data_IF_214090530928
#
_entry.id   IF_214090530928
#
_cell.length_a   1.000
_cell.length_b   1.000
_cell.length_c   1.000
_cell.angle_alpha   90.00
_cell.angle_beta   90.00
_cell.angle_gamma   90.00
#
_symmetry.space_group_name_H-M   'P 1'
#
loop_
_entity.id
_entity.type
_entity.pdbx_description
1 polymer ?
#
# COMPACT_ATOMS: atom_id res chain seq x y z
N UNK A 1 1.58 -19.96 -46.05
CA UNK A 1 2.99 -20.22 -45.47
C UNK A 1 3.83 -19.08 -45.38
N UNK A 2 3.81 -18.49 -43.88
CA UNK A 2 4.27 -17.38 -43.35
C UNK A 2 4.78 -17.56 -41.65
N UNK A 3 6.83 -17.53 -41.89
CA UNK A 3 7.09 -18.01 -41.17
C UNK A 3 7.17 -17.11 -39.75
N UNK A 4 7.16 -17.81 -38.65
CA UNK A 4 7.41 -17.14 -37.52
C UNK A 4 9.07 -17.19 -37.04
N UNK A 5 9.39 -16.27 -36.26
CA UNK A 5 10.51 -15.92 -35.89
C UNK A 5 10.50 -15.68 -34.15
N UNK A 6 11.09 -16.90 -33.54
CA UNK A 6 11.47 -17.12 -32.59
C UNK A 6 12.75 -15.76 -32.25
N UNK A 7 11.89 -15.06 -30.88
CA UNK A 7 13.40 -14.25 -30.35
C UNK A 7 13.83 -14.98 -29.21
N UNK A 8 15.09 -15.51 -29.19
CA UNK A 8 15.63 -15.81 -27.82
C UNK A 8 16.34 -15.02 -27.25
N UNK A 9 15.80 -14.42 -25.93
CA UNK A 9 16.77 -13.32 -25.07
C UNK A 9 17.52 -14.02 -24.29
N UNK A 10 18.94 -14.07 -24.28
CA UNK A 10 19.79 -14.95 -23.18
C UNK A 10 20.01 -13.67 -22.14
N UNK A 11 19.77 -14.10 -20.69
CA UNK A 11 19.80 -13.27 -19.56
C UNK A 11 21.49 -13.11 -19.37
N UNK A 12 21.99 -12.64 -19.24
CA UNK A 12 23.80 -12.72 -18.94
C UNK A 12 23.91 -11.85 -17.44
N UNK A 13 23.87 -12.78 -16.63
CA UNK A 13 24.23 -12.69 -15.00
C UNK A 13 25.69 -11.96 -15.15
N UNK A 14 25.86 -10.78 -14.50
CA UNK A 14 27.12 -10.71 -14.31
C UNK A 14 26.99 -9.99 -12.62
N UNK A 15 28.27 -10.82 -12.20
CA UNK A 15 28.59 -10.78 -10.76
C UNK A 15 29.53 -9.82 -10.42
N UNK A 16 29.49 -8.73 -9.82
CA UNK A 16 30.78 -8.11 -9.17
C UNK A 16 30.67 -8.25 -7.67
N UNK A 17 32.08 -9.04 -7.52
CA UNK A 17 32.92 -9.23 -6.25
C UNK A 17 33.56 -7.91 -5.90
N UNK A 18 33.60 -7.10 -4.99
CA UNK A 18 34.26 -6.04 -4.71
C UNK A 18 35.20 -6.44 -2.84
N UNK A 19 36.06 -6.63 -3.41
CA UNK A 19 36.86 -6.74 -1.77
C UNK A 19 37.81 -5.40 -1.57
N UNK A 20 37.55 -4.87 -0.31
CA UNK A 20 38.05 -3.44 -0.10
C UNK A 20 38.27 -3.62 1.22
N UNK A 21 39.68 -3.83 1.88
CA UNK A 21 40.62 -4.18 3.27
C UNK A 21 40.88 -2.89 3.47
N UNK A 22 40.60 -2.15 4.42
CA UNK A 22 42.01 -1.54 5.55
C UNK A 22 41.33 -0.38 6.62
N UNK A 23 42.05 -0.70 7.84
CA UNK A 23 42.91 0.61 8.54
C UNK A 23 41.91 1.02 10.07
N UNK A 24 42.68 0.77 10.91
CA UNK A 24 42.29 -0.03 12.47
C UNK A 24 42.08 2.15 12.61
N UNK A 25 41.51 1.44 13.98
CA UNK A 25 41.90 2.77 15.19
C UNK A 25 40.55 2.02 16.34
N UNK A 26 41.03 1.73 17.58
CA UNK A 26 40.48 2.01 18.61
C UNK A 26 40.63 2.47 19.68
N UNK A 27 39.72 2.88 20.93
CA UNK A 27 38.65 2.36 21.18
C UNK A 27 37.97 3.63 22.12
N UNK A 28 36.74 3.29 22.25
CA UNK A 28 35.49 4.03 23.43
C UNK A 28 35.14 2.90 23.90
N UNK A 29 35.16 1.72 24.53
CA UNK A 29 33.98 1.35 25.34
C UNK A 29 32.67 1.96 26.12
N UNK A 30 31.54 1.66 25.44
CA UNK A 30 30.20 1.06 26.26
C UNK A 30 29.53 0.31 25.74
N UNK A 31 29.15 -1.05 26.83
CA UNK A 31 28.64 -1.81 26.86
C UNK A 31 27.35 -1.94 25.62
N UNK A 32 26.93 -2.32 24.75
CA UNK A 32 25.90 -2.54 24.51
C UNK A 32 26.17 -4.29 23.92
N UNK A 33 26.17 -5.20 23.74
CA UNK A 33 26.34 -6.25 22.87
C UNK A 33 25.57 -6.65 21.82
N UNK A 34 26.32 -6.40 20.23
CA UNK A 34 26.33 -6.76 19.46
C UNK A 34 26.52 -8.04 18.92
N UNK A 35 25.99 -8.86 18.22
CA UNK A 35 26.42 -10.36 18.29
C UNK A 35 27.55 -10.07 16.75
N UNK A 36 28.45 -10.72 17.37
CA UNK A 36 29.80 -10.83 16.57
C UNK A 36 29.04 -11.61 14.77
N UNK A 37 28.74 -11.40 13.89
CA UNK A 37 28.38 -12.36 12.78
C UNK A 37 29.63 -13.42 12.96
N UNK A 38 30.65 -13.88 13.27
CA UNK A 38 31.75 -14.69 13.14
C UNK A 38 31.74 -15.88 14.33
N UNK A 39 30.71 -15.32 15.16
CA UNK A 39 30.25 -16.83 16.46
C UNK A 39 29.85 -17.85 15.86
N UNK A 40 30.42 -18.97 15.81
CA UNK A 40 30.10 -20.42 15.97
C UNK A 40 28.75 -20.73 16.31
N UNK A 41 27.99 -21.05 15.38
CA UNK A 41 26.72 -21.78 16.26
C UNK A 41 27.01 -22.53 17.44
N UNK A 42 26.57 -22.21 18.60
CA UNK A 42 26.00 -23.22 19.92
C UNK A 42 24.43 -23.90 19.19
N UNK A 43 24.72 -25.04 18.86
CA UNK A 43 23.68 -26.49 18.82
C UNK A 43 22.41 -26.46 20.06
N UNK A 44 23.02 -25.73 21.10
CA UNK A 44 22.29 -25.80 22.48
C UNK A 44 21.64 -24.06 22.78
N UNK A 45 21.51 -23.48 21.62
CA UNK A 45 20.54 -21.42 21.77
C UNK A 45 19.23 -22.31 21.12
N UNK A 46 18.38 -21.53 22.39
CA UNK A 46 16.92 -21.74 22.42
C UNK A 46 16.41 -20.61 20.84
N UNK A 47 17.22 -20.04 20.23
CA UNK A 47 17.18 -19.47 19.01
C UNK A 47 17.96 -19.37 17.98
N UNK A 48 18.14 -20.41 17.19
CA UNK A 48 18.83 -20.34 15.90
C UNK A 48 18.38 -19.58 14.67
N UNK A 49 19.02 -18.09 14.81
CA UNK A 49 19.37 -17.55 13.59
C UNK A 49 17.82 -16.72 13.36
N UNK A 50 17.03 -16.54 14.22
CA UNK A 50 15.26 -15.82 14.00
C UNK A 50 15.55 -14.53 13.82
N UNK A 51 16.48 -13.86 13.67
CA UNK A 51 16.43 -12.36 13.48
C UNK A 51 15.56 -11.79 12.92
N UNK A 52 14.32 -10.82 13.61
CA UNK A 52 13.26 -10.46 12.94
C UNK A 52 14.22 -8.69 12.16
N UNK A 53 13.92 -9.18 10.88
CA UNK A 53 13.73 -8.32 9.93
C UNK A 53 13.95 -6.90 10.73
N UNK A 54 14.68 -6.02 10.71
CA UNK A 54 14.92 -4.71 11.78
C UNK A 54 14.09 -3.78 10.78
N UNK A 55 13.05 -3.63 12.56
CA UNK A 55 11.64 -2.46 12.03
C UNK A 55 12.08 -1.53 10.86
N UNK A 56 11.16 -1.34 10.36
CA UNK A 56 11.14 -0.33 9.10
C UNK A 56 11.43 0.91 9.75
N UNK A 57 12.56 2.07 9.05
CA UNK A 57 13.05 2.75 9.56
C UNK A 57 12.03 4.24 10.03
N UNK A 58 11.87 4.51 11.30
CA UNK A 58 10.88 5.60 11.51
C UNK A 58 10.53 6.28 10.70
N UNK A 59 9.69 6.82 10.50
CA UNK A 59 8.86 8.11 9.38
C UNK A 59 8.86 7.50 7.76
N UNK A 60 9.16 6.01 7.41
CA UNK A 60 9.14 5.21 6.00
C UNK A 60 7.37 5.04 5.57
N UNK A 61 7.35 5.88 4.68
CA UNK A 61 6.14 5.54 4.06
C UNK A 61 5.96 4.54 3.42
N UNK A 62 4.66 3.45 3.49
CA UNK A 62 5.05 2.15 2.90
C UNK A 62 3.30 2.14 2.20
N UNK A 63 3.21 1.76 1.39
CA UNK A 63 1.37 1.58 0.56
C UNK A 63 1.87 0.46 -0.70
N UNK A 64 1.03 0.81 -1.47
CA UNK A 64 0.96 0.18 -2.81
C UNK A 64 0.18 1.02 -4.18
N UNK A 65 0.47 1.65 -5.24
CA UNK A 65 -0.39 1.77 -6.11
C UNK A 65 -0.66 0.58 -6.83
N UNK A 66 -1.55 0.72 -8.01
CA UNK A 66 -2.37 0.07 -9.02
C UNK A 66 -2.00 1.65 -10.05
N UNK A 67 -1.86 1.07 -11.18
CA UNK A 67 -1.85 1.98 -12.18
C UNK A 67 -2.85 1.23 -13.49
N UNK A 68 -3.42 2.44 -13.71
CA UNK A 68 -4.75 2.23 -14.48
C UNK A 68 -4.09 2.95 -16.12
N UNK A 69 -4.98 2.64 -17.06
CA UNK A 69 -5.10 2.80 -18.31
C UNK A 69 -5.44 4.17 -18.60
N UNK A 70 -5.35 5.35 -19.68
CA UNK A 70 -6.00 6.77 -19.06
C UNK A 70 -7.49 6.16 -19.86
N UNK A 71 -7.65 5.41 -20.44
CA UNK A 71 -8.95 5.20 -21.05
C UNK A 71 -9.44 3.47 -20.71
N UNK A 72 -10.75 3.63 -19.56
CA UNK A 72 -11.62 2.77 -18.94
C UNK A 72 -10.76 2.42 -18.54
N UNK A 73 -9.58 2.72 -17.32
CA UNK A 73 -9.31 2.09 -16.34
C UNK A 73 -9.01 0.50 -16.12
N UNK A 74 -8.39 0.21 -17.04
CA UNK A 74 -7.65 -1.21 -16.95
C UNK A 74 -6.29 -0.95 -16.10
N UNK A 75 -6.47 -1.83 -15.03
CA UNK A 75 -4.96 -2.13 -14.33
C UNK A 75 -4.10 -2.44 -15.41
N UNK A 76 -3.23 -1.95 -15.40
CA UNK A 76 -1.37 -1.94 -15.70
C UNK A 76 -0.88 -3.20 -15.36
N UNK A 77 -0.13 -2.34 -13.78
CA UNK A 77 0.24 -2.97 -12.93
C UNK A 77 0.16 -2.63 -11.16
N UNK A 78 1.06 -2.94 -10.37
CA UNK A 78 0.82 -3.31 -9.54
C UNK A 78 2.39 -2.60 -8.50
N UNK A 79 2.26 -1.64 -7.73
CA UNK A 79 3.42 -1.81 -7.32
C UNK A 79 3.66 -1.17 -5.89
N UNK A 80 4.94 -1.70 -4.74
CA UNK A 80 4.54 -1.37 -3.70
C UNK A 80 5.34 0.02 -3.67
N UNK A 81 4.85 0.67 -2.93
CA UNK A 81 5.47 2.15 -2.10
C UNK A 81 6.11 2.10 -1.14
N UNK A 82 7.35 2.63 -0.74
CA UNK A 82 8.49 3.06 -0.19
C UNK A 82 9.04 4.20 0.22
N UNK A 83 8.79 5.14 0.71
CA UNK A 83 9.96 6.22 0.82
C UNK A 83 9.91 6.55 1.81
N UNK A 84 10.75 7.73 2.14
CA UNK A 84 10.97 8.25 3.54
C UNK A 84 9.95 9.61 3.76
N UNK A 85 9.50 10.50 2.62
CA UNK A 85 9.05 11.64 3.05
C UNK A 85 7.63 11.21 3.88
N UNK A 86 7.54 12.60 4.64
CA UNK A 86 6.01 13.02 5.58
C UNK A 86 5.39 13.34 4.77
N UNK A 87 5.31 13.57 3.47
CA UNK A 87 3.98 14.70 2.87
C UNK A 87 2.89 13.79 2.23
N UNK A 88 2.09 13.52 2.99
CA UNK A 88 1.10 12.48 2.35
C UNK A 88 0.20 13.31 1.56
N UNK A 89 0.21 13.97 1.20
CA UNK A 89 -0.52 14.96 0.01
C UNK A 89 0.45 14.58 -1.60
N UNK A 90 1.68 14.31 -1.37
CA UNK A 90 2.00 13.98 -2.61
C UNK A 90 2.22 12.55 -3.01
N UNK A 91 2.08 11.92 -3.93
CA UNK A 91 1.97 10.16 -4.58
C UNK A 91 3.15 10.04 -5.24
N UNK A 92 3.91 9.52 -4.80
CA UNK A 92 5.57 9.38 -5.76
C UNK A 92 5.54 8.01 -6.35
N UNK A 93 5.49 7.98 -7.41
CA UNK A 93 5.04 6.37 -8.35
C UNK A 93 5.58 6.70 -10.00
N UNK A 94 6.38 5.79 -10.65
CA UNK A 94 6.90 5.72 -11.83
C UNK A 94 7.52 6.76 -12.37
N UNK A 95 8.39 7.21 -10.81
CA UNK A 95 9.37 8.41 -11.12
C UNK A 95 8.83 9.69 -11.10
N UNK A 96 7.86 9.87 -11.09
CA UNK A 96 6.86 11.08 -10.95
C UNK A 96 5.84 11.45 -9.52
N UNK A 97 6.09 12.84 -9.35
CA UNK A 97 5.21 13.16 -8.08
C UNK A 97 4.08 14.03 -8.25
N UNK A 98 3.00 13.77 -7.76
CA UNK A 98 1.80 13.50 -8.39
C UNK A 98 0.91 14.28 -7.05
N UNK A 99 0.41 15.54 -7.09
CA UNK A 99 -0.05 16.25 -5.82
C UNK A 99 -1.64 15.50 -6.12
N UNK A 100 -1.56 15.06 -4.91
CA UNK A 100 -3.14 14.40 -4.39
C UNK A 100 -4.17 15.43 -3.98
N UNK A 101 -3.76 16.95 -3.77
CA UNK A 101 -4.16 18.04 -2.71
C UNK A 101 -3.74 19.21 -3.51
N UNK A 102 -4.38 20.00 -4.40
CA UNK A 102 -4.21 20.76 -5.03
C UNK A 102 -3.66 21.94 -4.78
N UNK A 103 -2.55 22.58 -4.82
CA UNK A 103 -2.03 23.34 -4.37
C UNK A 103 -3.04 24.48 -3.87
N UNK A 104 -2.66 25.18 -2.89
CA UNK A 104 -3.43 26.01 -2.10
C UNK A 104 -4.74 25.52 -1.21
N UNK A 105 -5.53 24.35 -1.91
CA UNK A 105 -6.30 23.95 -1.10
C UNK A 105 -5.97 22.85 0.30
N UNK A 106 -6.95 23.03 1.06
CA UNK A 106 -6.65 22.16 2.39
C UNK A 106 -7.33 21.11 2.54
N UNK A 107 -6.40 19.84 3.07
CA UNK A 107 -6.88 18.76 3.25
C UNK A 107 -7.75 18.87 4.67
N UNK A 108 -9.24 17.99 4.44
CA UNK A 108 -10.06 18.06 5.73
C UNK A 108 -10.63 17.12 5.65
N UNK A 109 -11.04 16.51 3.98
CA UNK A 109 -12.18 15.88 3.88
C UNK A 109 -11.91 14.74 2.56
N UNK A 110 -12.54 14.17 2.01
CA UNK A 110 -12.70 13.31 1.11
C UNK A 110 -12.78 14.62 -0.27
N UNK A 111 -11.95 14.76 -1.29
CA UNK A 111 -11.61 15.24 -2.24
C UNK A 111 -12.64 14.74 -3.50
N UNK A 112 -13.33 15.10 -4.18
CA UNK A 112 -13.93 14.77 -5.45
C UNK A 112 -13.57 15.71 -6.55
N UNK A 113 -12.49 15.99 -7.64
CA UNK A 113 -11.99 16.69 -8.49
C UNK A 113 -11.99 16.08 -9.49
N UNK A 114 -13.10 16.25 -10.62
CA UNK A 114 -12.61 15.36 -12.11
C UNK A 114 -13.17 15.71 -13.26
N UNK A 115 -11.65 16.44 -13.85
CA UNK A 115 -12.06 17.34 -15.08
C UNK A 115 -10.97 15.93 -16.38
N UNK A 116 -11.15 16.56 -17.81
CA UNK A 116 -11.12 16.21 -18.85
C UNK A 116 -9.22 15.46 -18.73
N UNK A 117 -8.84 16.36 -17.94
CA UNK A 117 -7.17 15.78 -18.27
C UNK A 117 -6.71 15.60 -16.49
N UNK A 118 -7.31 15.61 -15.93
CA UNK A 118 -7.03 15.72 -14.27
C UNK A 118 -7.90 14.99 -13.65
N UNK A 119 -7.70 13.96 -12.89
CA UNK A 119 -8.63 13.81 -11.65
C UNK A 119 -7.73 13.72 -10.08
N UNK A 120 -8.83 14.10 -9.33
CA UNK A 120 -8.10 13.67 -7.64
C UNK A 120 -9.24 13.21 -6.95
N UNK A 121 -9.43 11.92 -6.48
CA UNK A 121 -10.37 11.74 -5.94
C UNK A 121 -9.88 10.65 -4.57
N UNK A 122 -10.10 11.32 -3.46
CA UNK A 122 -9.28 10.58 -2.17
C UNK A 122 -9.48 11.65 -1.14
N UNK A 123 -8.73 11.23 -0.23
CA UNK A 123 -8.64 11.70 1.14
C UNK A 123 -6.93 11.77 1.53
N UNK A 124 -6.49 12.64 2.15
CA UNK A 124 -4.95 12.89 3.24
C UNK A 124 -5.88 12.67 4.36
N UNK A 125 -5.35 11.51 5.14
CA UNK A 125 -5.88 11.76 6.70
C UNK A 125 -4.73 12.01 7.61
N UNK A 126 -4.64 12.01 8.89
CA UNK A 126 -3.32 11.92 9.61
C UNK A 126 -1.95 11.26 9.78
N UNK A 127 -2.30 10.12 9.37
CA UNK A 127 -0.86 9.04 9.25
C UNK A 127 -0.44 8.49 8.14
N UNK A 128 -2.06 8.70 6.82
CA UNK A 128 -2.04 8.14 5.60
C UNK A 128 -2.86 8.57 4.54
N UNK A 129 -2.63 8.34 3.36
CA UNK A 129 -3.48 8.84 2.19
C UNK A 129 -3.88 7.44 1.01
N UNK A 130 -4.90 8.37 0.76
CA UNK A 130 -5.46 6.90 -0.53
C UNK A 130 -6.55 7.79 -1.50
N UNK A 131 -6.66 7.53 -3.03
CA UNK A 131 -7.79 7.39 -3.81
C UNK A 131 -7.16 7.19 -5.06
N UNK A 132 -7.57 7.94 -5.96
CA UNK A 132 -7.12 8.24 -7.55
C UNK A 132 -6.86 9.32 -7.58
N UNK A 133 -5.44 9.46 -8.09
CA UNK A 133 -4.73 10.61 -9.09
C UNK A 133 -4.50 10.81 -10.31
N UNK A 134 -5.05 11.33 -11.68
CA UNK A 134 -4.40 11.77 -12.77
C UNK A 134 -4.31 13.08 -13.20
N UNK A 135 -2.69 13.08 -14.02
CA UNK A 135 -2.61 14.53 -13.85
C UNK A 135 -1.97 13.86 -15.76
N UNK A 136 -2.81 14.88 -16.50
CA UNK A 136 -2.52 15.24 -17.63
C UNK A 136 -3.60 14.33 -18.66
N UNK A 137 -3.17 15.22 -20.01
CA UNK A 137 -4.05 14.20 -21.10
C UNK A 137 -3.40 13.15 -21.75
N UNK A 138 -4.38 12.19 -21.62
CA UNK A 138 -4.18 10.65 -21.89
C UNK A 138 -3.17 10.20 -21.38
N UNK A 139 -2.70 10.36 -19.58
CA UNK A 139 -2.29 10.22 -18.62
C UNK A 139 -2.88 8.83 -18.21
N UNK A 140 -1.91 8.17 -17.52
CA UNK A 140 -2.23 7.08 -16.59
C UNK A 140 -2.77 7.85 -15.54
N UNK A 141 -3.26 7.28 -14.69
CA UNK A 141 -4.33 7.27 -13.29
C UNK A 141 -3.08 6.06 -12.06
N UNK A 142 -3.47 6.93 -11.08
CA UNK A 142 -3.20 5.76 -10.03
C UNK A 142 -4.15 5.74 -8.66
N UNK A 143 -4.71 4.57 -8.98
CA UNK A 143 -5.29 4.12 -7.55
C UNK A 143 -4.12 3.82 -6.34
N UNK A 144 -4.46 4.05 -5.07
CA UNK A 144 -2.94 4.04 -4.58
C UNK A 144 -3.87 4.58 -2.85
N UNK A 145 -2.67 3.61 -1.87
CA UNK A 145 -2.84 3.97 -0.45
C UNK A 145 -1.11 3.48 0.08
N UNK A 146 -0.98 4.90 0.93
CA UNK A 146 0.16 5.21 1.45
C UNK A 146 0.08 5.87 3.10
N UNK A 147 0.95 5.01 4.03
CA UNK A 147 0.69 6.29 5.01
C UNK A 147 2.52 5.68 5.88
N UNK A 148 2.37 6.00 7.36
CA UNK A 148 3.06 5.35 8.21
C UNK A 148 2.74 4.61 8.92
N UNK A 149 3.08 3.34 8.76
CA UNK A 149 2.87 2.10 8.95
C UNK A 149 3.09 1.99 10.78
N UNK A 150 1.71 1.20 10.66
CA UNK A 150 1.94 1.17 12.50
C UNK A 150 3.22 -0.18 12.83
N UNK A 151 4.04 0.68 13.63
CA UNK A 151 4.94 -0.23 14.22
C UNK A 151 4.78 -1.67 14.73
N UNK A 152 5.58 -2.63 14.59
CA UNK A 152 5.31 -4.47 15.36
C UNK A 152 5.02 -3.97 16.78
N UNK A 153 5.72 -3.40 17.33
CA UNK A 153 5.21 -2.88 18.65
C UNK A 153 4.00 -2.71 19.25
N UNK A 154 3.40 -1.47 18.55
CA UNK A 154 1.94 -0.87 18.53
C UNK A 154 0.95 -1.14 17.99
N UNK A 155 1.03 -2.82 17.17
CA UNK A 155 0.22 -3.33 16.83
C UNK A 155 -0.99 -3.91 17.86
N UNK A 156 -2.52 -3.37 17.87
CA UNK A 156 -2.86 -4.85 18.96
C UNK A 156 -3.03 -6.06 18.79
N UNK A 157 -2.62 -6.65 19.78
CA UNK A 157 -2.41 -8.25 19.55
C UNK A 157 -4.06 -8.92 20.10
N UNK A 158 -4.91 -8.16 20.15
CA UNK A 158 -6.31 -8.70 20.78
C UNK A 158 -7.34 -7.76 20.46
N UNK A 159 -8.79 -8.30 20.60
CA UNK A 159 -10.15 -7.53 20.09
C UNK A 159 -10.54 -7.37 19.13
N UNK A 160 -11.97 -6.49 18.81
CA UNK A 160 -11.97 -6.68 17.69
C UNK A 160 -13.21 -5.24 17.33
N UNK A 161 -12.81 -4.48 16.43
CA UNK A 161 -12.68 -2.94 16.02
C UNK A 161 -13.59 -2.33 14.75
N UNK A 162 -13.81 -1.76 14.92
CA UNK A 162 -14.34 -1.74 13.79
C UNK A 162 -13.95 0.15 13.24
N UNK A 163 -13.93 -0.16 11.58
CA UNK A 163 -13.16 1.08 10.77
C UNK A 163 -14.74 1.39 9.95
N UNK A 164 -14.21 3.32 9.65
CA UNK A 164 -15.09 3.56 9.06
C UNK A 164 -14.96 4.84 8.30
N UNK A 165 -14.92 5.41 6.73
CA UNK A 165 -14.32 6.07 6.53
C UNK A 165 -14.52 5.86 4.88
N UNK A 166 -14.00 6.05 3.69
CA UNK A 166 -14.28 6.21 2.61
C UNK A 166 -13.89 5.48 1.04
N UNK A 167 -14.43 4.65 -0.06
CA UNK A 167 -13.88 4.36 -0.71
C UNK A 167 -13.66 5.22 -2.20
N UNK A 168 -12.64 4.55 -3.01
CA UNK A 168 -12.23 4.98 -4.15
C UNK A 168 -12.52 4.17 -4.87
N UNK A 169 -13.40 4.23 -5.89
CA UNK A 169 -14.14 2.54 -6.91
C UNK A 169 -13.78 3.38 -8.79
N UNK A 170 -13.20 2.61 -9.01
CA UNK A 170 -13.23 2.59 -11.11
C UNK A 170 -13.39 1.58 -11.72
N UNK A 171 -14.71 1.50 -11.91
CA UNK A 171 -15.63 0.53 -12.54
C UNK A 171 -14.59 0.42 -14.03
N UNK A 172 -14.37 -0.84 -14.32
CA UNK A 172 -13.88 -0.84 -15.91
C UNK A 172 -14.65 -0.60 -17.04
N UNK A 173 -14.37 -0.03 -18.32
CA UNK A 173 -15.57 0.17 -19.09
C UNK A 173 -14.82 0.61 -20.16
N UNK A 174 -15.38 0.50 -21.44
CA UNK A 174 -14.81 0.70 -22.76
C UNK A 174 -15.58 2.50 -23.19
N UNK A 175 -15.66 3.06 -22.56
CA UNK A 175 -16.53 4.09 -22.57
C UNK A 175 -15.86 5.27 -21.94
N UNK A 176 -15.11 6.04 -23.18
CA UNK A 176 -14.30 7.44 -22.53
C UNK A 176 -14.53 8.58 -21.06
N UNK A 177 -15.58 8.26 -21.06
CA UNK A 177 -16.27 9.10 -19.86
C UNK A 177 -17.02 8.77 -18.57
N UNK A 178 -16.28 7.43 -18.26
CA UNK A 178 -16.78 6.88 -17.13
C UNK A 178 -15.93 7.70 -15.73
N UNK A 179 -16.50 7.77 -14.46
CA UNK A 179 -15.70 8.74 -13.63
C UNK A 179 -15.08 7.52 -12.45
N UNK A 180 -14.63 8.04 -12.14
CA UNK A 180 -14.28 7.46 -10.96
C UNK A 180 -14.98 7.90 -9.29
N UNK A 181 -15.53 6.57 -8.61
CA UNK A 181 -16.65 7.20 -7.70
C UNK A 181 -15.83 7.18 -6.59
N UNK A 182 -16.58 8.28 -5.41
CA UNK A 182 -16.29 8.07 -4.15
C UNK A 182 -17.45 7.27 -3.24
N UNK A 183 -16.88 6.28 -2.19
CA UNK A 183 -17.85 5.81 -1.89
C UNK A 183 -17.77 5.67 0.04
N UNK A 184 -18.74 5.00 0.39
CA UNK A 184 -17.96 4.46 1.80
C UNK A 184 -17.63 3.17 2.16
N UNK A 185 -17.15 3.12 2.93
CA UNK A 185 -15.93 1.86 3.28
C UNK A 185 -16.43 1.88 4.96
N UNK A 186 -16.47 0.36 5.29
CA UNK A 186 -16.68 0.04 6.77
C UNK A 186 -16.08 -1.14 7.06
N UNK A 187 -15.19 -1.74 7.72
CA UNK A 187 -14.39 -2.59 8.31
C UNK A 187 -14.48 -3.13 9.60
N UNK A 188 -14.96 -4.60 9.86
CA UNK A 188 -14.49 -5.35 11.22
C UNK A 188 -13.25 -6.17 11.18
N UNK A 189 -12.67 -6.00 12.36
CA UNK A 189 -10.95 -5.89 12.22
C UNK A 189 -10.87 -6.82 13.43
N UNK A 190 -10.37 -8.20 13.22
CA UNK A 190 -10.55 -9.10 14.98
C UNK A 190 -8.92 -9.27 14.88
N UNK A 191 -8.31 -8.70 15.67
CA UNK A 191 -6.94 -8.86 16.03
C UNK A 191 -6.23 -10.17 16.74
N UNK A 192 -7.16 -10.97 17.33
CA UNK A 192 -6.70 -11.73 18.20
C UNK A 192 -6.96 -12.75 16.93
N UNK A 193 -7.91 -13.23 16.15
CA UNK A 193 -8.00 -14.07 15.20
C UNK A 193 -7.27 -14.15 14.29
N UNK A 194 -6.61 -12.72 14.09
CA UNK A 194 -5.85 -12.00 12.85
C UNK A 194 -6.91 -11.81 11.25
N UNK A 195 -8.24 -11.54 11.71
CA UNK A 195 -9.10 -11.51 10.11
C UNK A 195 -9.65 -10.21 10.20
N UNK A 196 -9.85 -9.95 8.92
CA UNK A 196 -10.21 -8.83 8.56
C UNK A 196 -11.50 -8.46 7.72
N UNK A 197 -12.34 -8.20 7.85
CA UNK A 197 -13.69 -8.04 6.82
C UNK A 197 -14.27 -6.80 6.35
N UNK A 198 -14.73 -6.29 5.11
CA UNK A 198 -15.31 -4.98 4.84
C UNK A 198 -16.43 -4.97 3.99
N UNK A 199 -16.92 -4.02 3.73
CA UNK A 199 -18.28 -3.80 3.05
C UNK A 199 -17.48 -2.24 2.28
N UNK A 200 -17.26 -2.02 0.84
CA UNK A 200 -17.43 -0.96 0.41
C UNK A 200 -18.01 -0.67 -0.34
N UNK A 201 -19.50 0.67 -0.34
CA UNK A 201 -20.53 0.89 -0.89
C UNK A 201 -20.03 2.22 -1.79
N UNK A 202 -19.61 1.89 -3.33
CA UNK A 202 -19.95 2.96 -4.20
C UNK A 202 -20.97 3.25 -4.24
N UNK A 203 -20.79 5.25 -5.11
CA UNK A 203 -21.98 5.52 -5.01
C UNK A 203 -23.29 4.97 -6.22
N UNK A 204 -22.75 4.86 -7.31
CA UNK A 204 -23.34 4.02 -8.13
C UNK A 204 -22.80 2.82 -9.08
N UNK A 205 -21.98 2.24 -7.91
CA UNK A 205 -21.81 0.56 -8.47
C UNK A 205 -22.63 -0.22 -7.20
N UNK A 206 -22.50 -1.57 -7.42
CA UNK A 206 -23.14 -2.45 -6.47
C UNK A 206 -21.88 -2.27 -5.54
N UNK A 207 -22.52 -2.73 -4.10
CA UNK A 207 -21.51 -2.96 -2.79
C UNK A 207 -20.22 -4.66 -3.69
N UNK A 208 -19.06 -3.80 -2.65
CA UNK A 208 -18.19 -4.49 -2.78
C UNK A 208 -17.63 -5.06 -1.64
N UNK A 209 -18.30 -6.71 -1.82
CA UNK A 209 -17.66 -7.19 -0.06
C UNK A 209 -16.20 -7.56 -0.02
N UNK A 210 -15.42 -7.42 1.09
CA UNK A 210 -13.94 -7.70 1.21
C UNK A 210 -14.13 -9.21 2.24
N UNK A 211 -14.10 -10.71 2.21
CA UNK A 211 -14.04 -11.26 2.96
C UNK A 211 -12.84 -11.73 2.84
N UNK A 212 -13.01 -13.05 3.89
CA UNK A 212 -11.20 -13.43 3.53
C UNK A 212 -10.08 -13.16 3.71
N UNK A 213 -9.63 -11.86 4.80
CA UNK A 213 -9.10 -10.84 4.41
C UNK A 213 -8.00 -11.48 5.96
N UNK A 214 -7.12 -11.93 5.60
CA UNK A 214 -6.29 -12.45 7.03
C UNK A 214 -4.84 -10.95 7.40
N UNK A 215 -4.65 -11.04 8.77
CA UNK A 215 -3.78 -9.88 8.64
C UNK A 215 -2.30 -10.70 9.42
N UNK A 216 -1.48 -9.59 8.52
CA UNK A 216 0.24 -10.43 8.96
C UNK A 216 0.63 -9.01 9.14
N UNK A 217 1.46 -8.92 10.47
CA UNK A 217 2.21 -7.79 11.40
C UNK A 217 0.76 -7.02 11.16
N UNK A 218 1.54 -5.79 10.64
CA UNK A 218 0.88 -4.56 10.35
C UNK A 218 0.46 -4.63 8.99
N UNK A 219 0.19 -5.70 8.23
CA UNK A 219 -0.39 -6.06 6.91
C UNK A 219 -1.87 -6.55 6.86
N UNK A 220 -2.19 -6.53 5.70
CA UNK A 220 -3.96 -7.38 5.79
C UNK A 220 -3.48 -7.74 3.86
N UNK A 221 -4.33 -8.43 3.76
CA UNK A 221 -4.41 -9.27 2.49
C UNK A 221 -5.49 -10.33 2.23
N UNK A 222 -6.20 -10.33 1.04
CA UNK A 222 -7.07 -11.36 0.77
C UNK A 222 -7.74 -11.75 -0.45
N UNK A 223 -8.13 -12.43 -0.58
CA UNK A 223 -9.04 -12.64 -1.68
C UNK A 223 -10.60 -13.27 -1.44
N UNK A 224 -11.71 -12.23 -1.51
CA UNK A 224 -13.10 -12.05 -1.68
C UNK A 224 -14.00 -13.61 -2.20
N UNK A 225 -14.46 -13.93 -1.90
CA UNK A 225 -15.74 -14.98 -2.32
C UNK A 225 -16.30 -14.22 -3.67
N UNK A 226 -16.01 -13.65 -3.70
CA UNK A 226 -16.62 -12.66 -5.30
C UNK A 226 -15.67 -12.79 -6.22
N UNK A 227 -13.97 -12.92 -5.80
CA UNK A 227 -12.83 -13.10 -6.29
C UNK A 227 -12.31 -11.81 -6.31
N UNK A 228 -13.00 -10.73 -5.65
CA UNK A 228 -11.98 -9.75 -5.24
C UNK A 228 -10.39 -9.84 -4.46
N UNK A 229 -9.76 -9.23 -5.01
CA UNK A 229 -8.05 -9.36 -4.30
C UNK A 229 -7.93 -8.03 -3.31
N UNK A 230 -8.01 -7.60 -2.31
CA UNK A 230 -7.44 -6.75 -1.58
C UNK A 230 -5.95 -6.83 -0.56
N UNK A 231 -5.21 -5.93 -0.54
CA UNK A 231 -4.45 -5.46 0.36
C UNK A 231 -4.21 -4.33 1.00
N UNK A 232 -3.47 -4.01 2.13
CA UNK A 232 -3.69 -2.87 2.37
C UNK A 232 -2.54 -2.76 4.10
N UNK A 233 -1.70 -1.93 4.69
CA UNK A 233 -1.51 -1.87 5.95
C UNK A 233 -2.67 -1.17 6.94
N UNK A 234 -2.24 -0.93 8.15
CA UNK A 234 -2.24 -0.27 9.63
C UNK A 234 -1.46 0.72 9.60
N UNK A 235 -1.95 1.77 9.86
CA UNK A 235 -1.25 3.40 10.07
C UNK A 235 -1.16 3.99 11.18
N UNK A 236 -0.52 5.19 11.16
CA UNK A 236 -0.46 5.49 12.52
C UNK A 236 0.06 4.49 14.13
N UNK A 237 0.03 5.14 15.32
CA UNK A 237 -0.10 4.60 16.42
C UNK A 237 -1.58 3.83 16.56
N UNK A 238 -1.30 2.50 17.06
CA UNK A 238 -2.25 1.78 17.47
C UNK A 238 -3.22 0.86 16.64
N UNK A 239 -2.82 1.32 15.46
CA UNK A 239 -3.75 1.05 14.25
C UNK A 239 -4.70 1.90 13.90
N UNK A 240 -4.70 3.19 14.31
CA UNK A 240 -5.89 4.37 14.51
C UNK A 240 -6.18 4.17 12.76
N UNK A 241 -5.65 4.05 12.09
CA UNK A 241 -6.08 4.20 10.41
C UNK A 241 -5.76 2.93 10.07
N UNK A 242 -6.08 2.95 8.78
CA UNK A 242 -6.08 1.96 8.14
C UNK A 242 -6.17 1.97 6.15
N UNK A 243 -5.59 1.67 5.36
CA UNK A 243 -5.73 2.04 4.02
C UNK A 243 -5.42 0.85 3.07
N UNK A 244 -5.98 0.64 2.17
CA UNK A 244 -5.58 -0.29 1.24
C UNK A 244 -5.96 -0.42 -0.32
N UNK A 245 -5.61 -1.36 -1.38
CA UNK A 245 -6.03 -1.47 -2.87
C UNK A 245 -7.36 -2.79 -2.94
N UNK A 246 -8.23 -2.92 -3.65
CA UNK A 246 -8.51 -3.59 -4.46
C UNK A 246 -8.72 -4.05 -5.75
N UNK A 247 -9.05 -4.97 -6.39
CA UNK A 247 -9.61 -5.14 -7.71
C UNK A 247 -10.00 -6.37 -8.15
N UNK A 248 -10.84 -6.44 -8.89
CA UNK A 248 -11.73 -7.83 -9.68
C UNK A 248 -11.21 -7.62 -11.06
N UNK A 249 -10.63 -8.94 -11.57
CA UNK A 249 -9.77 -8.76 -12.62
C UNK A 249 -10.45 -8.16 -13.93
N UNK A 250 -11.09 -7.20 -14.91
CA UNK A 250 -11.45 -7.01 -15.71
C UNK A 250 -12.83 -6.45 -15.54
N UNK A 251 -13.47 -6.19 -13.97
CA UNK A 251 -14.47 -5.34 -13.62
C UNK A 251 -14.29 -4.13 -12.91
N UNK A 252 -13.21 -3.45 -11.96
CA UNK A 252 -13.22 -2.98 -11.02
C UNK A 252 -11.85 -3.04 -10.56
N UNK A 253 -11.30 -1.41 -10.51
CA UNK A 253 -10.17 -1.39 -9.25
C UNK A 253 -10.76 -0.12 -8.34
N UNK A 254 -10.19 0.01 -6.85
CA UNK A 254 -10.47 1.13 -5.89
C UNK A 254 -9.68 0.82 -5.19
N UNK A 255 -9.37 2.08 -3.87
CA UNK A 255 -8.83 2.18 -2.94
C UNK A 255 -9.76 2.56 -1.83
N UNK A 256 -8.74 2.45 -0.64
CA UNK A 256 -10.16 2.88 0.71
C UNK A 256 -8.88 3.39 1.89
N UNK A 257 -9.60 3.82 2.62
CA UNK A 257 -9.03 4.36 3.92
C UNK A 257 -10.16 4.53 4.83
N UNK A 258 -9.94 4.48 6.03
CA UNK A 258 -10.45 4.25 7.26
C UNK A 258 -10.25 4.90 8.55
N UNK A 259 -10.73 5.04 9.71
CA UNK A 259 -9.88 5.37 10.83
C UNK A 259 -10.92 4.30 11.94
N UNK A 260 -10.28 4.01 12.69
CA UNK A 260 -10.82 3.28 13.81
C UNK A 260 -11.78 3.56 14.84
N UNK A 261 -12.97 3.13 15.13
CA UNK A 261 -13.88 4.11 15.92
C UNK A 261 -14.17 3.29 16.70
N UNK A 262 -13.87 4.75 17.92
CA UNK A 262 -13.12 4.80 19.49
C UNK A 262 -15.16 4.77 19.82
N UNK A 263 -15.58 3.69 20.66
CA UNK A 263 -16.62 3.81 21.69
C UNK A 263 -16.73 4.55 22.13
#
# INVERSE_FOLDING_TARGET
MKAQTLLAIAITALGLAACGSGGGGSPIDNGRNSPNPNSPINPNDPNPGGGNPPPPPANQRTGKAITLSSNGYQRISEQALSFTQQNFGVLKVDGQELNIIPPNMSAGGLLNMQARNTARVGQVMTQSSYGYVREGTNAQGYMFSQGIVTSANDMPTSGTFNYSGYAVHAAMSNQANTQVEAGTANFNVNFGNHTISGRLSPANNAEVVLDNGIINGNSFSGTANSGTKFSGHFYGGHADEMGGTYYKQGEYTGAFGTQKIVP
#
